data_IF_732592627026
#
_entry.id   IF_732592627026
#
_cell.length_a   1.000
_cell.length_b   1.000
_cell.length_c   1.000
_cell.angle_alpha   90.00
_cell.angle_beta   90.00
_cell.angle_gamma   90.00
#
_symmetry.space_group_name_H-M   'P 1'
#
loop_
_entity.id
_entity.type
_entity.pdbx_description
1 polymer ?
#
# COMPACT_ATOMS: atom_id res chain seq x y z
N UNK A 1 1.67 -12.21 -22.62
CA UNK A 1 2.20 -11.18 -21.67
C UNK A 1 2.07 -11.30 -20.92
N UNK A 2 2.88 -10.98 -19.80
CA UNK A 2 3.21 -11.52 -18.33
C UNK A 2 2.27 -10.78 -17.44
N UNK A 3 1.80 -10.60 -16.09
CA UNK A 3 0.98 -9.86 -15.77
C UNK A 3 2.09 -8.50 -15.10
N UNK A 4 1.33 -7.40 -15.05
CA UNK A 4 1.61 -6.03 -14.38
C UNK A 4 0.87 -5.61 -13.14
N UNK A 5 1.76 -4.61 -12.27
CA UNK A 5 1.29 -4.38 -10.69
C UNK A 5 1.74 -3.26 -10.96
N UNK A 6 0.75 -2.23 -10.16
CA UNK A 6 1.54 -0.73 -9.92
C UNK A 6 1.32 -0.97 -8.53
N UNK A 7 2.35 -0.48 -8.06
CA UNK A 7 2.81 -0.70 -6.20
C UNK A 7 3.01 1.15 -5.86
N UNK A 8 2.17 1.70 -5.30
CA UNK A 8 2.54 3.14 -5.10
C UNK A 8 3.41 3.12 -3.52
N UNK A 9 4.37 3.92 -3.64
CA UNK A 9 5.88 3.82 -2.85
C UNK A 9 6.06 2.81 -2.83
N UNK A 10 6.45 1.93 -3.93
CA UNK A 10 7.03 0.96 -4.23
C UNK A 10 8.89 0.91 -4.39
N UNK A 11 9.40 2.04 -3.84
CA UNK A 11 10.73 2.04 -4.13
C UNK A 11 11.82 1.89 -2.86
N UNK A 12 10.76 2.03 -1.21
CA UNK A 12 11.39 1.86 -0.19
C UNK A 12 10.70 1.25 0.71
N UNK A 13 10.95 0.88 1.62
CA UNK A 13 10.12 -0.10 2.91
C UNK A 13 9.64 -1.25 2.67
N UNK A 14 8.12 -1.08 3.03
CA UNK A 14 7.29 -2.35 2.58
C UNK A 14 6.86 -2.29 1.04
N UNK A 15 6.82 -1.33 0.27
CA UNK A 15 6.38 -1.13 -0.95
C UNK A 15 7.93 -1.99 -1.79
N UNK A 16 9.20 -1.66 -1.04
CA UNK A 16 9.99 -2.18 -1.75
C UNK A 16 9.88 -3.31 -2.02
N UNK A 17 9.88 -4.52 -0.72
CA UNK A 17 9.68 -5.57 -0.42
C UNK A 17 8.45 -6.73 -1.31
N UNK A 18 7.66 -5.34 -1.45
CA UNK A 18 6.29 -5.86 -2.35
C UNK A 18 7.15 -6.16 -4.11
N UNK A 19 7.29 -5.00 -4.58
CA UNK A 19 7.80 -5.12 -5.74
C UNK A 19 8.95 -6.05 -5.84
N UNK A 20 10.28 -6.32 -4.78
CA UNK A 20 10.89 -7.23 -5.46
C UNK A 20 10.33 -8.62 -5.19
N UNK A 21 9.24 -8.79 -4.65
CA UNK A 21 8.21 -10.27 -4.51
C UNK A 21 7.66 -9.97 -5.91
N UNK A 22 7.23 -9.34 -6.48
CA UNK A 22 6.22 -9.38 -7.71
C UNK A 22 7.11 -9.85 -8.67
N UNK A 23 8.77 -9.06 -8.57
CA UNK A 23 9.55 -9.60 -9.83
C UNK A 23 10.13 -10.26 -10.09
N UNK A 24 10.22 -11.34 -9.01
CA UNK A 24 10.69 -11.91 -8.46
C UNK A 24 9.67 -13.80 -9.07
N UNK A 25 8.82 -13.16 -9.07
CA UNK A 25 7.26 -14.24 -9.49
C UNK A 25 7.27 -13.79 -11.20
N UNK A 26 7.84 -13.22 -11.37
CA UNK A 26 7.68 -12.50 -12.91
C UNK A 26 6.83 -12.03 -13.90
N UNK A 27 6.14 -11.37 -12.23
CA UNK A 27 5.44 -9.98 -12.73
C UNK A 27 6.40 -8.35 -12.98
N UNK A 28 5.48 -7.86 -14.07
CA UNK A 28 6.28 -6.99 -14.26
C UNK A 28 5.90 -5.82 -13.68
N UNK A 29 6.57 -4.53 -13.03
CA UNK A 29 5.90 -3.53 -11.87
C UNK A 29 6.21 -2.04 -12.28
N UNK A 30 5.12 -1.76 -12.24
CA UNK A 30 5.11 0.11 -11.92
C UNK A 30 5.42 0.43 -10.79
N UNK A 31 6.51 0.67 -10.55
CA UNK A 31 6.92 1.10 -9.24
C UNK A 31 6.93 2.91 -9.30
N UNK A 32 5.67 3.52 -8.55
CA UNK A 32 5.47 4.45 -8.10
C UNK A 32 6.18 4.89 -6.46
N UNK A 33 6.88 6.31 -6.71
CA UNK A 33 7.42 6.85 -5.96
C UNK A 33 7.23 8.45 -6.19
N UNK A 34 7.77 9.47 -4.71
CA UNK A 34 7.23 11.28 -4.98
C UNK A 34 8.49 12.01 -5.23
N UNK A 35 9.65 11.21 -4.28
CA UNK A 35 10.96 12.62 -4.06
C UNK A 35 12.20 11.74 -4.42
N UNK A 36 12.43 10.93 -3.81
CA UNK A 36 13.81 9.63 -4.07
C UNK A 36 14.02 9.12 -5.12
N UNK A 37 14.54 10.28 -5.99
CA UNK A 37 14.99 9.71 -7.34
C UNK A 37 16.22 8.38 -7.08
N UNK A 38 17.16 8.57 -5.75
CA UNK A 38 18.35 7.55 -6.15
C UNK A 38 17.99 6.21 -5.05
N UNK A 39 16.55 6.19 -4.40
CA UNK A 39 15.71 4.88 -4.61
C UNK A 39 14.95 3.94 -5.48
N UNK A 40 14.76 5.00 -6.35
CA UNK A 40 13.67 4.66 -7.20
C UNK A 40 15.02 4.08 -8.43
N UNK A 41 15.97 5.08 -8.78
CA UNK A 41 17.26 4.07 -10.17
C UNK A 41 17.90 3.00 -9.00
N UNK A 42 17.69 2.92 -7.47
CA UNK A 42 18.44 1.78 -7.21
C UNK A 42 17.35 0.57 -7.48
N UNK A 43 16.38 0.49 -7.22
CA UNK A 43 15.28 -0.30 -7.56
C UNK A 43 15.06 -1.38 -8.81
N UNK A 44 15.46 -0.27 -10.08
CA UNK A 44 14.71 -0.26 -11.74
C UNK A 44 16.30 -0.76 -11.65
N UNK A 45 17.65 -0.67 -11.68
CA UNK A 45 18.64 -0.95 -11.50
C UNK A 45 19.14 -2.66 -10.80
N UNK A 46 18.81 -3.02 -9.83
CA UNK A 46 18.84 -3.77 -9.45
C UNK A 46 17.53 -5.30 -10.16
N UNK A 47 16.50 -4.57 -10.28
CA UNK A 47 15.78 -5.29 -11.18
C UNK A 47 16.13 -5.62 -12.64
N UNK A 48 16.81 -4.70 -13.40
CA UNK A 48 17.63 -5.05 -14.81
C UNK A 48 18.73 -5.92 -14.81
N UNK A 49 19.26 -5.85 -13.21
CA UNK A 49 20.46 -6.74 -13.30
C UNK A 49 19.99 -8.43 -13.52
N UNK A 50 18.62 -8.68 -13.10
CA UNK A 50 18.06 -9.64 -12.67
C UNK A 50 16.92 -9.96 -13.77
N UNK A 51 17.14 -9.37 -15.09
CA UNK A 51 16.61 -9.86 -15.93
C UNK A 51 14.70 -9.50 -15.60
N UNK A 52 14.62 -8.71 -15.09
CA UNK A 52 13.05 -8.30 -14.22
C UNK A 52 12.41 -7.34 -14.74
N UNK A 53 11.19 -6.96 -14.80
CA UNK A 53 10.97 -5.63 -15.39
C UNK A 53 10.50 -4.46 -14.21
N UNK A 54 11.21 -3.28 -14.22
CA UNK A 54 10.66 -2.34 -13.39
C UNK A 54 10.36 -0.98 -14.56
N UNK A 55 9.33 -0.35 -14.28
CA UNK A 55 9.22 0.73 -14.97
C UNK A 55 8.89 2.19 -13.55
N UNK A 56 9.72 3.02 -13.67
CA UNK A 56 9.50 4.20 -12.47
C UNK A 56 8.47 5.52 -12.86
N UNK A 57 7.45 5.56 -11.90
CA UNK A 57 6.82 6.57 -12.09
C UNK A 57 6.70 7.68 -11.14
N UNK A 58 7.25 9.17 -11.32
CA UNK A 58 7.25 10.06 -10.12
C UNK A 58 5.27 10.42 -10.08
N UNK A 59 4.84 10.66 -9.36
CA UNK A 59 3.83 10.88 -8.66
C UNK A 59 3.54 11.29 -7.43
N UNK A 60 3.03 12.65 -6.97
CA UNK A 60 2.66 12.65 -6.10
C UNK A 60 1.09 12.24 -5.67
N UNK A 61 0.65 11.25 -5.23
CA UNK A 61 -0.45 10.50 -5.16
C UNK A 61 -1.27 11.22 -4.28
N UNK A 62 -1.12 11.89 -3.06
CA UNK A 62 -1.73 13.37 -2.68
C UNK A 62 -2.69 14.23 -3.86
N UNK A 63 -2.09 14.14 -5.00
CA UNK A 63 -3.39 14.96 -6.13
C UNK A 63 -4.03 13.70 -6.56
N UNK A 64 -5.21 13.93 -6.87
CA UNK A 64 -5.95 13.12 -7.29
C UNK A 64 -5.89 12.73 -8.97
N UNK A 65 -5.51 14.24 -9.71
CA UNK A 65 -5.10 14.26 -10.86
C UNK A 65 -3.75 13.32 -11.14
N UNK A 66 -3.09 13.42 -10.23
CA UNK A 66 -1.21 12.53 -10.67
C UNK A 66 -2.12 11.37 -10.46
N UNK A 67 -3.26 10.34 -10.13
CA UNK A 67 -3.53 9.53 -9.50
C UNK A 67 -3.82 9.07 -10.58
N UNK A 68 -4.96 9.64 -11.53
CA UNK A 68 -5.43 9.01 -12.75
C UNK A 68 -4.19 9.09 -14.00
N UNK A 69 -3.45 10.36 -13.86
CA UNK A 69 -2.49 10.31 -14.97
C UNK A 69 -1.54 9.00 -14.67
N UNK A 70 -1.03 8.26 -13.30
CA UNK A 70 -0.22 7.21 -13.42
C UNK A 70 -1.07 6.35 -13.81
N UNK A 71 -1.83 5.60 -13.25
CA UNK A 71 -2.84 4.90 -14.51
C UNK A 71 -3.03 4.89 -16.07
N UNK A 72 -3.07 6.21 -15.99
CA UNK A 72 -2.85 5.75 -17.70
C UNK A 72 -1.66 5.87 -18.23
N UNK A 73 -0.92 6.67 -17.32
CA UNK A 73 1.16 6.11 -18.27
C UNK A 73 1.53 4.43 -17.85
N UNK A 74 1.13 3.91 -16.89
CA UNK A 74 1.15 2.48 -16.48
C UNK A 74 0.34 1.32 -17.50
N UNK A 75 -0.69 1.66 -17.87
CA UNK A 75 -1.82 1.16 -18.90
C UNK A 75 -1.22 1.40 -20.59
N UNK A 76 -0.49 2.25 -20.67
CA UNK A 76 0.31 3.13 -21.84
C UNK A 76 1.48 2.29 -22.14
N UNK A 77 2.33 2.02 -21.19
CA UNK A 77 3.36 1.98 -21.53
C UNK A 77 3.53 0.35 -21.39
N UNK A 78 2.43 -0.76 -20.29
CA UNK A 78 2.29 -1.85 -20.19
C UNK A 78 1.28 -2.67 -20.90
N UNK A 79 0.37 -1.96 -21.61
CA UNK A 79 -1.16 -2.39 -22.02
C UNK A 79 -1.95 -3.11 -21.13
N UNK A 80 -1.71 -3.33 -19.97
CA UNK A 80 -2.63 -3.97 -19.15
C UNK A 80 -1.98 -3.66 -17.43
N UNK A 81 -3.33 -3.06 -16.54
CA UNK A 81 -3.42 -3.79 -15.11
C UNK A 81 -3.67 -4.69 -14.32
N UNK A 82 -3.07 -5.52 -14.14
CA UNK A 82 -3.24 -7.10 -12.92
C UNK A 82 -3.65 -6.56 -11.84
N UNK A 83 -2.54 -5.84 -10.96
CA UNK A 83 -2.31 -5.79 -9.61
C UNK A 83 -2.27 -4.55 -9.47
N UNK A 84 -2.85 -4.01 -8.38
CA UNK A 84 -2.79 -2.01 -7.60
C UNK A 84 -2.47 -2.52 -6.20
N UNK A 85 -1.17 -2.46 -5.59
CA UNK A 85 -1.52 -2.17 -4.50
C UNK A 85 -0.88 -0.71 -3.85
N UNK A 86 -2.00 -0.12 -3.27
CA UNK A 86 -2.12 1.43 -2.59
C UNK A 86 -1.13 0.80 -1.29
N UNK A 87 -0.18 1.03 -1.51
CA UNK A 87 1.00 0.87 -0.06
C UNK A 87 1.44 2.57 -0.02
N UNK A 88 1.36 3.63 -0.97
CA UNK A 88 1.86 4.93 -0.52
C UNK A 88 1.19 5.53 0.67
N UNK A 89 2.16 6.12 1.57
CA UNK A 89 1.51 6.61 2.99
C UNK A 89 2.73 7.76 3.64
N UNK A 90 1.96 8.47 4.48
CA UNK A 90 3.06 9.39 5.06
C UNK A 90 2.27 9.58 6.69
N UNK A 91 2.85 9.75 7.73
CA UNK A 91 2.81 9.69 8.73
C UNK A 91 3.40 11.21 9.28
N UNK A 92 2.59 11.86 9.98
CA UNK A 92 3.77 13.19 10.90
C UNK A 92 2.57 13.27 12.19
N UNK A 93 3.62 12.45 13.00
CA UNK A 93 3.26 12.56 14.57
C UNK A 93 2.95 14.18 15.34
N UNK A 94 1.76 14.32 15.72
CA UNK A 94 1.21 15.86 16.11
C UNK A 94 0.34 15.35 17.32
N UNK A 95 0.35 16.12 18.34
CA UNK A 95 -0.92 16.21 19.19
C UNK A 95 -2.34 16.61 19.06
N UNK A 96 -3.23 16.25 19.34
CA UNK A 96 -4.66 16.38 18.75
C UNK A 96 -4.46 17.45 18.71
N UNK A 97 -3.94 18.62 19.55
CA UNK A 97 -4.73 20.03 19.90
C UNK A 97 -3.47 20.55 18.43
N UNK A 98 -2.62 19.71 18.02
CA UNK A 98 -1.19 20.72 16.99
C UNK A 98 -1.85 20.04 15.73
N UNK A 99 -2.73 19.17 15.04
CA UNK A 99 -3.13 19.02 13.97
C UNK A 99 -3.78 20.58 13.01
N UNK A 100 -3.03 20.80 11.93
CA UNK A 100 -3.22 21.85 11.79
C UNK A 100 -4.60 21.23 10.37
N UNK A 101 -5.88 21.87 9.77
CA UNK A 101 -6.31 21.86 8.75
C UNK A 101 -5.31 21.15 7.85
N UNK A 102 -4.42 21.76 7.09
CA UNK A 102 -3.36 21.70 6.19
C UNK A 102 -3.00 20.50 6.23
N UNK A 103 -2.18 19.80 7.51
CA UNK A 103 -1.94 18.61 7.75
C UNK A 103 -2.65 17.46 7.81
N UNK A 104 -3.89 17.38 8.21
CA UNK A 104 -5.32 16.78 8.10
C UNK A 104 -5.33 16.56 6.99
N UNK A 105 -5.78 17.71 5.95
CA UNK A 105 -5.88 17.30 4.52
C UNK A 105 -4.68 16.67 3.73
N UNK A 106 -3.76 16.89 3.94
CA UNK A 106 -2.58 16.12 3.63
C UNK A 106 -2.67 15.07 3.97
N UNK A 107 -2.55 14.34 5.08
CA UNK A 107 -2.49 13.22 5.71
C UNK A 107 -3.62 12.55 5.25
N UNK A 108 -4.91 12.78 5.01
CA UNK A 108 -6.26 11.96 4.25
C UNK A 108 -6.13 12.26 3.11
N UNK A 109 -5.58 13.18 2.05
CA UNK A 109 -5.25 13.48 0.73
C UNK A 109 -4.41 11.86 0.31
N UNK A 110 -2.97 11.72 0.98
CA UNK A 110 -2.10 10.62 0.50
C UNK A 110 -2.77 9.23 1.02
N UNK A 111 -3.13 9.35 2.33
CA UNK A 111 -3.24 7.94 3.03
C UNK A 111 -4.55 7.12 2.70
N UNK A 112 -5.79 8.05 2.47
CA UNK A 112 -6.52 7.38 1.63
C UNK A 112 -7.38 8.00 0.69
N UNK A 113 -7.32 9.14 0.22
CA UNK A 113 -8.06 9.65 -0.73
C UNK A 113 -7.42 9.23 -2.53
N UNK A 114 -5.76 9.52 -2.20
CA UNK A 114 -5.22 8.64 -3.06
C UNK A 114 -5.54 7.03 -3.43
N UNK A 115 -5.74 5.84 -2.29
CA UNK A 115 -6.28 4.85 -2.67
C UNK A 115 -7.56 4.83 -3.14
N UNK A 116 -8.60 6.32 -3.10
CA UNK A 116 -9.73 5.75 -3.54
C UNK A 116 -9.52 6.06 -5.20
N UNK A 117 -8.76 7.37 -5.94
CA UNK A 117 -8.62 7.63 -6.76
C UNK A 117 -7.83 6.48 -7.95
N UNK A 118 -6.48 5.84 -7.31
CA UNK A 118 -5.86 5.24 -7.80
C UNK A 118 -7.31 4.07 -8.04
N UNK A 119 -7.75 3.51 -6.92
CA UNK A 119 -8.47 2.02 -7.28
C UNK A 119 -9.94 2.89 -8.55
N UNK A 120 -10.40 3.67 -8.32
CA UNK A 120 -11.68 3.95 -9.39
C UNK A 120 -10.37 3.72 -10.84
N UNK A 121 -9.51 4.39 -10.83
CA UNK A 121 -8.90 4.67 -12.60
C UNK A 121 -8.69 2.78 -12.81
N UNK A 122 -8.21 2.39 -11.62
CA UNK A 122 -7.89 0.75 -12.05
C UNK A 122 -8.94 -0.14 -12.56
N UNK A 123 -9.38 0.25 -11.13
CA UNK A 123 -11.12 -0.42 -11.54
C UNK A 123 -11.85 -0.71 -12.88
N UNK A 124 -11.96 0.44 -13.38
CA UNK A 124 -12.75 0.53 -14.46
C UNK A 124 -11.94 0.08 -15.77
N UNK A 125 -10.46 -0.34 -15.77
CA UNK A 125 -9.78 -0.63 -16.88
C UNK A 125 -9.63 -2.32 -16.48
N UNK A 126 -9.64 -2.74 -14.93
CA UNK A 126 -9.51 -4.48 -14.77
C UNK A 126 -10.96 -4.63 -14.40
N UNK A 127 -11.96 -4.41 -15.13
CA UNK A 127 -13.68 -4.37 -15.24
C UNK A 127 -13.77 -4.38 -16.91
N UNK A 128 -13.09 -4.03 -17.32
CA UNK A 128 -13.10 -4.24 -19.22
C UNK A 128 -12.56 -5.70 -19.45
N UNK A 129 -11.51 -5.70 -18.84
CA UNK A 129 -10.04 -7.50 -18.58
C UNK A 129 -10.96 -8.47 -17.87
N UNK A 130 -12.10 -8.21 -17.36
CA UNK A 130 -12.55 -9.62 -15.82
C UNK A 130 -11.46 -9.73 -15.21
N UNK A 131 -10.63 -9.36 -14.68
CA UNK A 131 -10.03 -9.87 -13.58
C UNK A 131 -9.06 -8.38 -13.06
N UNK A 132 -8.54 -8.67 -11.55
CA UNK A 132 -7.74 -7.87 -11.27
C UNK A 132 -7.59 -8.05 -9.74
N UNK A 133 -6.54 -7.57 -8.83
CA UNK A 133 -6.47 -7.98 -7.77
C UNK A 133 -5.71 -5.99 -7.00
N UNK A 134 -6.50 -5.95 -6.03
CA UNK A 134 -6.11 -4.45 -5.48
C UNK A 134 -6.19 -5.06 -4.16
N UNK A 135 -5.14 -4.97 -3.31
CA UNK A 135 -4.46 -4.34 -2.49
C UNK A 135 -4.14 -3.32 -1.67
N UNK A 136 -5.21 -3.15 -0.20
CA UNK A 136 -4.73 -1.54 0.23
C UNK A 136 -4.25 -2.03 1.91
N UNK A 137 -2.74 -1.12 1.81
CA UNK A 137 -2.19 -0.86 3.03
C UNK A 137 -3.06 -0.26 4.23
N UNK A 138 -3.34 -0.58 5.01
CA UNK A 138 -3.98 -0.33 6.55
C UNK A 138 -3.09 0.53 7.38
N UNK A 139 -3.14 0.25 8.69
CA UNK A 139 -2.23 0.18 9.71
C UNK A 139 -2.93 -0.45 10.64
N UNK A 140 -2.22 -0.87 11.86
CA UNK A 140 -2.87 -1.10 13.41
C UNK A 140 -3.08 0.18 13.98
N UNK A 141 -2.67 0.88 13.86
CA UNK A 141 -3.51 2.40 14.17
C UNK A 141 -4.85 2.81 14.05
N UNK A 142 -5.12 2.01 12.63
CA UNK A 142 -6.89 2.02 12.47
C UNK A 142 -7.83 1.53 13.39
N UNK A 143 -7.12 0.30 14.30
CA UNK A 143 -7.87 -0.13 15.61
C UNK A 143 -7.34 -0.07 16.22
N UNK A 144 -6.29 0.60 16.96
CA UNK A 144 -5.96 0.71 18.46
C UNK A 144 -6.12 1.99 18.73
N UNK A 145 -5.97 2.98 17.45
CA UNK A 145 -5.58 4.31 17.94
C UNK A 145 -4.18 4.65 18.12
N UNK A 146 -4.19 5.91 18.01
CA UNK A 146 -2.75 6.57 18.67
C UNK A 146 -3.08 7.92 18.92
N UNK A 147 -2.53 8.50 20.34
CA UNK A 147 -3.19 10.05 20.53
C UNK A 147 -1.93 11.34 20.03
N UNK A 148 -0.69 10.18 18.94
CA UNK A 148 0.19 11.41 17.99
C UNK A 148 0.01 11.08 16.70
N UNK A 149 -0.66 10.29 16.43
CA UNK A 149 -1.52 9.75 14.77
C UNK A 149 -2.64 10.42 14.58
N UNK A 150 -3.40 10.78 15.09
CA UNK A 150 -4.58 11.11 15.07
C UNK A 150 -5.42 11.21 13.09
N UNK A 151 -5.08 12.46 12.69
CA UNK A 151 -5.32 12.26 11.14
C UNK A 151 -4.87 10.94 10.13
N UNK A 152 -3.87 10.06 10.35
CA UNK A 152 -3.36 9.23 10.12
C UNK A 152 -4.10 8.00 10.31
N UNK A 153 -4.37 7.61 11.62
CA UNK A 153 -5.33 6.61 12.23
C UNK A 153 -6.74 7.18 11.37
N UNK A 154 -7.21 7.60 11.18
CA UNK A 154 -8.42 8.13 10.75
C UNK A 154 -8.56 8.08 9.26
N UNK A 155 -7.73 8.24 8.44
CA UNK A 155 -7.56 7.97 7.27
C UNK A 155 -7.17 6.22 7.21
N UNK A 156 -6.64 5.66 7.80
CA UNK A 156 -6.01 4.32 7.68
C UNK A 156 -7.32 3.41 8.00
N UNK A 157 -8.04 4.04 8.91
CA UNK A 157 -9.87 3.53 9.08
C UNK A 157 -10.34 3.78 7.67
N UNK A 158 -10.07 4.80 7.51
CA UNK A 158 -10.95 4.69 5.67
C UNK A 158 -10.57 3.92 5.32
N UNK A 159 -9.50 3.44 4.69
CA UNK A 159 -9.48 1.96 3.85
C UNK A 159 -9.71 0.86 4.29
N UNK A 160 -9.96 0.66 5.41
CA UNK A 160 -11.13 -0.68 5.88
C UNK A 160 -12.49 -0.40 5.21
N UNK A 161 -13.24 0.65 5.13
CA UNK A 161 -14.66 1.26 4.68
C UNK A 161 -14.85 0.93 3.25
N UNK A 162 -13.51 1.96 2.29
CA UNK A 162 -13.29 1.37 1.31
C UNK A 162 -13.20 0.35 0.42
N UNK A 163 -12.11 -0.48 1.28
CA UNK A 163 -11.64 -2.10 0.59
C UNK A 163 -13.29 -2.75 0.55
N UNK A 164 -14.29 -2.86 1.58
CA UNK A 164 -15.46 -3.50 1.47
C UNK A 164 -15.82 -2.72 0.62
N UNK A 165 -15.78 -1.65 0.38
CA UNK A 165 -16.84 -1.12 -0.36
C UNK A 165 -16.84 -1.75 -2.07
N UNK A 166 -15.57 -0.94 -2.72
CA UNK A 166 -14.60 -1.34 -4.15
C UNK A 166 -15.46 -3.23 -4.31
N UNK A 167 -14.42 -3.31 -2.92
CA UNK A 167 -15.07 -4.98 -3.16
C UNK A 167 -16.50 -5.79 -3.34
N UNK A 168 -17.47 -5.41 -3.03
CA UNK A 168 -19.20 -4.90 -3.33
C UNK A 168 -19.50 -4.59 -4.62
N UNK A 169 -18.83 -3.45 -5.47
CA UNK A 169 -18.71 -2.98 -6.51
C UNK A 169 -18.38 -4.10 -7.54
N UNK A 170 -17.28 -4.69 -7.48
CA UNK A 170 -16.73 -5.42 -8.88
C UNK A 170 -16.45 -6.59 -8.44
N UNK A 171 -16.95 -7.48 -7.24
CA UNK A 171 -16.71 -8.70 -6.96
C UNK A 171 -17.37 -9.87 -8.23
N UNK A 172 -18.66 -9.57 -8.72
CA UNK A 172 -19.07 -10.09 -9.76
C UNK A 172 -18.39 -9.80 -11.36
N UNK A 173 -17.21 -9.01 -11.03
CA UNK A 173 -16.36 -8.77 -12.61
C UNK A 173 -14.79 -9.31 -12.67
N UNK A 174 -15.03 -10.51 -11.52
CA UNK A 174 -13.89 -11.33 -11.44
C UNK A 174 -12.74 -10.49 -10.87
N UNK A 175 -13.17 -9.26 -9.97
CA UNK A 175 -11.83 -8.50 -9.49
C UNK A 175 -11.82 -8.87 -7.87
N UNK A 176 -11.26 -9.11 -7.09
CA UNK A 176 -10.82 -8.75 -5.51
C UNK A 176 -10.06 -7.97 -4.96
N UNK A 177 -10.42 -6.90 -4.14
CA UNK A 177 -10.40 -5.73 -3.29
C UNK A 177 -10.14 -5.71 -1.90
N UNK A 178 -8.85 -6.27 -1.19
CA UNK A 178 -8.54 -6.34 0.25
C UNK A 178 -8.21 -5.79 0.88
N UNK A 179 -7.56 -5.56 2.27
CA UNK A 179 -6.68 -4.43 2.74
C UNK A 179 -5.97 -5.42 3.65
N UNK A 180 -4.64 -5.17 3.74
CA UNK A 180 -3.25 -5.99 4.53
C UNK A 180 -3.56 -4.89 5.83
N UNK A 181 -2.77 -4.90 7.31
CA UNK A 181 -2.70 -4.19 8.28
C UNK A 181 -1.58 -4.31 8.85
N UNK A 182 -0.76 -3.82 8.57
CA UNK A 182 0.49 -3.68 9.30
C UNK A 182 0.36 -3.22 10.95
N UNK A 183 1.43 -4.50 11.61
CA UNK A 183 2.05 -3.47 12.78
C UNK A 183 2.69 -2.60 12.74
N UNK A 184 3.99 -3.13 13.29
CA UNK A 184 5.15 -2.24 13.34
C UNK A 184 5.92 -3.09 12.70
N UNK A 185 6.62 -2.34 11.67
CA UNK A 185 7.61 -2.55 10.52
C UNK A 185 8.42 -2.06 10.62
N UNK A 186 10.10 -3.10 10.57
CA UNK A 186 11.47 -1.97 10.30
C UNK A 186 11.44 -1.48 8.69
N UNK A 187 11.28 -0.01 8.96
CA UNK A 187 11.23 0.97 7.28
C UNK A 187 11.71 2.36 8.16
N UNK A 188 12.43 2.60 6.58
CA UNK A 188 12.82 4.22 6.37
C UNK A 188 11.68 4.90 7.67
N UNK A 189 10.02 4.62 6.99
CA UNK A 189 8.96 5.70 7.71
C UNK A 189 8.62 5.41 8.88
N UNK A 190 8.86 4.68 9.82
CA UNK A 190 8.95 4.13 11.26
C UNK A 190 10.06 4.51 11.78
N UNK A 191 11.42 4.88 11.28
CA UNK A 191 12.72 5.00 11.76
C UNK A 191 12.49 6.88 11.92
N UNK A 192 11.66 7.51 11.56
CA UNK A 192 11.06 8.63 11.42
C UNK A 192 10.53 9.03 11.99
N UNK A 193 9.77 8.20 13.33
CA UNK A 193 8.83 8.65 14.01
C UNK A 193 9.55 9.19 15.25
N UNK A 194 8.82 9.95 16.03
CA UNK A 194 9.79 11.13 16.81
C UNK A 194 9.03 10.49 18.23
N UNK A 195 7.87 10.50 18.24
CA UNK A 195 7.28 10.07 19.83
C UNK A 195 6.70 8.87 19.53
N UNK A 196 7.40 8.16 19.23
CA UNK A 196 7.13 6.34 18.97
C UNK A 196 8.39 5.71 19.79
N UNK A 197 8.36 5.57 21.14
CA UNK A 197 9.31 4.45 21.73
C UNK A 197 9.16 3.34 21.63
N UNK A 198 10.35 3.00 20.65
CA UNK A 198 10.39 1.53 19.85
C UNK A 198 10.72 0.38 20.94
N UNK A 199 11.01 0.53 22.00
CA UNK A 199 10.91 -0.75 23.15
C UNK A 199 9.58 -0.68 24.08
N UNK A 200 8.79 0.36 24.14
CA UNK A 200 7.32 0.59 24.77
C UNK A 200 6.39 -0.35 23.87
N UNK A 201 6.43 -0.14 22.33
CA UNK A 201 6.06 -0.68 21.30
C UNK A 201 6.48 -2.28 21.39
N UNK A 202 8.18 -2.46 20.77
CA UNK A 202 8.22 -4.02 20.88
C UNK A 202 7.06 -4.86 22.18
N UNK A 203 7.26 -4.05 23.46
CA UNK A 203 6.85 -4.50 24.60
C UNK A 203 5.17 -4.91 24.32
N UNK A 204 4.58 -4.30 23.59
CA UNK A 204 3.13 -4.82 23.01
C UNK A 204 3.04 -5.52 21.93
N UNK A 205 4.07 -6.01 21.23
CA UNK A 205 4.10 -6.88 19.97
C UNK A 205 3.89 -8.48 20.83
N UNK A 206 3.17 -9.15 20.94
CA UNK A 206 3.59 -10.91 21.65
C UNK A 206 4.46 -11.64 20.62
N UNK A 207 4.66 -11.52 19.49
CA UNK A 207 5.93 -12.15 18.65
C UNK A 207 7.20 -11.59 19.26
N UNK A 208 7.44 -10.32 20.22
CA UNK A 208 8.44 -9.71 20.81
C UNK A 208 9.18 -9.27 19.68
N UNK A 209 8.88 -8.93 18.72
CA UNK A 209 10.05 -7.79 17.49
C UNK A 209 8.86 -7.04 16.81
N UNK A 210 9.60 -6.41 15.98
CA UNK A 210 9.01 -5.59 14.87
C UNK A 210 9.06 -6.70 13.19
N UNK A 211 8.45 -6.35 12.70
CA UNK A 211 8.16 -7.03 11.66
C UNK A 211 9.07 -6.55 10.30
N UNK A 212 9.03 -7.74 9.57
CA UNK A 212 10.49 -7.26 8.73
C UNK A 212 9.49 -6.95 7.00
N UNK A 213 9.92 -5.96 6.57
CA UNK A 213 8.87 -5.55 5.31
C UNK A 213 8.76 -7.35 4.47
N UNK A 214 9.62 -8.12 4.37
CA UNK A 214 9.32 -9.39 3.17
C UNK A 214 8.33 -10.16 3.93
N UNK A 215 7.88 -9.94 5.40
CA UNK A 215 6.81 -10.65 5.95
C UNK A 215 5.16 -10.28 5.56
N UNK A 216 5.80 -8.87 5.81
CA UNK A 216 4.35 -8.23 5.05
C UNK A 216 3.96 -8.07 3.26
N UNK A 217 5.56 -8.15 2.36
CA UNK A 217 4.75 -8.60 1.19
C UNK A 217 4.41 -9.72 0.97
N UNK A 218 5.01 -11.23 2.29
CA UNK A 218 4.23 -12.37 1.61
C UNK A 218 2.86 -12.55 1.90
N UNK A 219 1.95 -12.12 2.67
CA UNK A 219 0.43 -11.73 2.84
C UNK A 219 -0.07 -11.22 1.80
N UNK A 220 0.37 -9.83 1.57
CA UNK A 220 0.30 -9.20 -0.30
C UNK A 220 0.33 -10.44 -1.27
N UNK A 221 1.50 -10.87 -1.29
CA UNK A 221 1.32 -11.80 -2.52
C UNK A 221 0.62 -12.82 -2.13
N UNK A 222 -0.06 -12.78 -1.36
CA UNK A 222 -1.31 -13.98 -0.96
C UNK A 222 -2.71 -13.73 -1.61
N UNK A 223 -2.77 -12.22 -1.13
CA UNK A 223 -4.03 -11.64 -1.88
C UNK A 223 -4.06 -11.37 -3.37
N UNK A 224 -2.96 -11.49 -3.41
CA UNK A 224 -2.90 -11.58 -5.14
C UNK A 224 -2.89 -12.81 -6.00
N UNK A 225 -3.04 -13.66 -5.51
CA UNK A 225 -2.44 -15.15 -6.16
C UNK A 225 -4.02 -15.11 -6.79
N UNK A 226 -3.56 -16.10 -8.07
CA UNK A 226 -5.30 -16.72 -8.47
C UNK A 226 -6.07 -17.60 -7.76
N UNK A 227 -5.19 -18.17 -7.00
CA UNK A 227 -6.27 -19.17 -5.47
C UNK A 227 -6.78 -18.52 -4.86
N UNK A 228 -6.62 -17.26 -4.34
CA UNK A 228 -7.13 -16.36 -3.67
C UNK A 228 -8.51 -15.61 -4.07
N UNK A 229 -8.83 -16.42 -5.44
CA UNK A 229 -10.13 -15.76 -5.71
C UNK A 229 -11.37 -15.59 -5.11
N UNK A 230 -11.69 -16.14 -4.15
CA UNK A 230 -12.56 -16.60 -3.75
C UNK A 230 -12.66 -15.56 -1.98
N UNK A 231 -11.49 -14.93 -1.73
CA UNK A 231 -10.64 -13.65 -0.73
C UNK A 231 -11.09 -12.28 -1.24
N UNK A 232 -12.15 -11.55 -1.03
CA UNK A 232 -12.51 -10.16 -1.30
C UNK A 232 -13.04 -9.61 -0.35
N UNK A 233 -13.49 -8.35 0.17
CA UNK A 233 -13.17 -7.54 1.13
C UNK A 233 -12.33 -8.05 2.87
N UNK A 234 -11.77 -8.97 2.50
CA UNK A 234 -11.12 -8.86 3.67
C UNK A 234 -10.17 -8.23 4.17
N UNK A 235 -9.82 -8.27 5.38
CA UNK A 235 -9.10 -7.52 6.44
C UNK A 235 -8.71 -8.44 7.21
N UNK A 236 -6.71 -8.58 6.32
CA UNK A 236 -5.80 -9.24 6.83
C UNK A 236 -5.15 -8.51 7.84
N UNK A 237 -4.84 -8.98 9.26
CA UNK A 237 -3.87 -8.16 10.01
C UNK A 237 -2.57 -8.69 9.79
N UNK A 238 -1.32 -8.22 9.94
CA UNK A 238 -0.05 -9.02 9.87
C UNK A 238 0.89 -7.72 11.01
N UNK A 239 0.59 -8.12 12.16
CA UNK A 239 0.85 -7.16 13.43
C UNK A 239 1.73 -7.98 14.49
N UNK A 240 2.10 -9.75 14.55
CA UNK A 240 2.81 -9.99 15.63
C UNK A 240 1.91 -10.28 16.67
N UNK A 241 0.37 -9.97 16.38
CA UNK A 241 -0.62 -10.40 17.79
C UNK A 241 -0.64 -8.95 18.24
N UNK A 242 -0.29 -7.75 17.87
CA UNK A 242 -0.49 -6.46 18.59
C UNK A 242 -1.70 -5.87 18.59
N UNK A 243 -2.96 -6.26 17.91
CA UNK A 243 -3.93 -6.12 17.91
C UNK A 243 -4.94 -7.27 18.68
N UNK A 244 -4.39 -8.13 18.82
CA UNK A 244 -4.41 -9.40 19.29
C UNK A 244 -5.36 -9.14 20.54
N UNK A 245 -7.14 -9.44 20.47
CA UNK A 245 -7.71 -9.10 21.99
C UNK A 245 -7.79 -7.64 22.52
N UNK A 246 -8.07 -6.58 21.20
CA UNK A 246 -8.37 -5.55 21.72
C UNK A 246 -9.95 -5.23 21.38
#
# INVERSE_FOLDING_TARGET
MGRVALVTGGTRGIGRAITDRLTHAGVAVAAAYARDDVAAHAVHDQASRCGATVTLHQADVGEPTSCQRLVAEVLEQHGRLDYLVNNAGMVNEQRLSDVSPEDWHRQVAVNLSSAFFLSQAALAHMTQQRFGRVVNIGSVTALLGSPVQVAYGAAKGGIVGLTRSCARAVARKGITVNCVIPGSFDTDLSAELVYTDRDAVTSMIPVGRWGRPEELAHAVMFLLDDLASYVTGAVLTVDGGMSMGG
#
